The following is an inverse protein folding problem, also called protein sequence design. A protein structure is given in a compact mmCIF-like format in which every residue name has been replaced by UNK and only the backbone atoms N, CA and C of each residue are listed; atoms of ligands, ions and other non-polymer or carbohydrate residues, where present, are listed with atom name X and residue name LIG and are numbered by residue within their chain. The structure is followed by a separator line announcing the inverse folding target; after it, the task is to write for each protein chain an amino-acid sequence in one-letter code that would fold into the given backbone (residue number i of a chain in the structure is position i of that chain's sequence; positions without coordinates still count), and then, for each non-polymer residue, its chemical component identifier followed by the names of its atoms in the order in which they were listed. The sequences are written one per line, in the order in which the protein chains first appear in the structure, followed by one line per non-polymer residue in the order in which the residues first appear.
data_IF_756696667160
#
_entry.id   IF_756696667160
#
_cell.length_a   1.000
_cell.length_b   1.000
_cell.length_c   1.000
_cell.angle_alpha   90.00
_cell.angle_beta   90.00
_cell.angle_gamma   90.00
#
_symmetry.space_group_name_H-M   'P 1'
#
loop_
_entity.id
_entity.type
_entity.pdbx_description
1 polymer ?
#
# COMPACT_ATOMS: atom_id res chain seq x y z
N UNK A 1 4.69 -7.57 -6.29
CA UNK A 1 5.80 -7.17 -7.28
C UNK A 1 6.98 -8.20 -7.42
N UNK A 2 7.41 -8.60 -8.49
CA UNK A 2 8.36 -9.65 -8.57
C UNK A 2 9.03 -8.49 -8.52
N UNK A 3 10.53 -9.49 -8.23
CA UNK A 3 12.08 -8.82 -7.81
C UNK A 3 12.31 -8.29 -8.88
N UNK A 4 13.43 -7.07 -9.31
CA UNK A 4 13.61 -6.52 -10.95
C UNK A 4 14.83 -7.19 -11.75
N UNK A 5 15.47 -8.16 -10.74
CA UNK A 5 16.07 -9.21 -11.33
C UNK A 5 15.37 -10.47 -11.68
N UNK A 6 13.64 -11.25 -11.10
CA UNK A 6 13.19 -12.23 -11.66
C UNK A 6 12.55 -11.78 -13.10
N UNK A 7 12.05 -9.88 -13.29
CA UNK A 7 11.68 -9.48 -14.69
C UNK A 7 12.98 -9.81 -15.60
N UNK A 8 13.99 -9.39 -15.27
CA UNK A 8 14.78 -9.37 -16.15
C UNK A 8 14.82 -10.65 -16.67
N UNK A 9 15.32 -11.68 -16.39
CA UNK A 9 15.65 -13.42 -16.39
C UNK A 9 14.15 -13.88 -16.91
N UNK A 10 12.71 -12.84 -16.94
CA UNK A 10 11.34 -13.08 -17.81
C UNK A 10 11.58 -12.81 -19.06
N UNK A 11 12.31 -11.69 -19.16
CA UNK A 11 12.57 -10.76 -20.27
C UNK A 11 13.76 -11.55 -21.18
N UNK A 12 14.34 -12.14 -21.15
CA UNK A 12 15.26 -13.25 -21.67
C UNK A 12 14.64 -14.18 -22.25
N UNK A 13 13.58 -14.99 -21.08
CA UNK A 13 12.92 -16.13 -21.45
C UNK A 13 11.71 -16.07 -22.50
N UNK A 14 11.26 -14.69 -22.65
CA UNK A 14 10.41 -14.96 -24.03
C UNK A 14 11.29 -13.87 -25.31
N UNK A 15 12.65 -13.95 -25.06
CA UNK A 15 13.08 -13.37 -25.97
C UNK A 15 13.16 -11.63 -26.38
N UNK A 16 12.73 -11.16 -25.46
CA UNK A 16 11.99 -9.33 -25.62
C UNK A 16 13.06 -8.63 -25.10
N UNK A 17 14.03 -8.43 -25.78
CA UNK A 17 15.56 -7.28 -25.44
C UNK A 17 15.41 -6.56 -24.87
N UNK A 18 13.81 -5.38 -25.29
CA UNK A 18 13.59 -4.24 -24.49
C UNK A 18 12.54 -4.43 -22.93
N UNK A 19 12.00 -5.61 -22.56
CA UNK A 19 11.23 -5.62 -21.35
C UNK A 19 13.17 -6.14 -20.37
N UNK A 20 13.81 -6.98 -21.03
CA UNK A 20 15.12 -6.86 -20.31
C UNK A 20 16.37 -6.13 -19.94
N UNK A 21 16.10 -5.25 -20.89
CA UNK A 21 16.75 -4.25 -20.82
C UNK A 21 16.54 -3.26 -19.64
N UNK A 22 14.93 -2.90 -19.85
CA UNK A 22 14.29 -2.19 -18.59
C UNK A 22 14.20 -2.46 -17.65
N UNK A 23 13.85 -4.24 -17.19
CA UNK A 23 14.51 -4.65 -15.97
C UNK A 23 15.68 -4.53 -15.27
N UNK A 24 16.85 -4.43 -16.33
CA UNK A 24 17.94 -4.54 -15.91
C UNK A 24 18.58 -3.08 -15.56
N UNK A 25 17.84 -2.25 -16.38
CA UNK A 25 18.17 -0.95 -16.16
C UNK A 25 17.67 -0.09 -14.65
N UNK A 26 16.19 -0.92 -14.77
CA UNK A 26 15.55 -0.30 -13.03
C UNK A 26 16.61 -1.25 -11.61
N UNK A 27 17.03 -2.59 -11.96
CA UNK A 27 18.44 -2.95 -11.25
C UNK A 27 19.26 -2.29 -10.71
N UNK A 28 20.11 -1.56 -11.78
CA UNK A 28 21.06 -1.52 -12.11
C UNK A 28 21.09 0.04 -11.11
N UNK A 29 19.90 1.10 -10.98
CA UNK A 29 19.69 2.45 -10.49
C UNK A 29 19.61 2.03 -9.19
N UNK A 30 18.77 0.84 -8.55
CA UNK A 30 18.62 0.56 -7.20
C UNK A 30 20.05 -0.08 -6.51
N UNK A 31 20.90 -0.45 -7.44
CA UNK A 31 22.18 -1.02 -6.94
C UNK A 31 22.89 0.23 -6.57
N UNK A 32 22.84 1.35 -7.68
CA UNK A 32 23.83 2.75 -7.49
C UNK A 32 23.24 3.62 -6.33
N UNK A 33 21.62 3.47 -5.64
CA UNK A 33 21.51 3.90 -4.53
C UNK A 33 22.31 3.44 -3.51
N UNK A 34 22.22 1.70 -3.37
CA UNK A 34 22.55 1.50 -2.27
C UNK A 34 24.21 1.54 -2.33
N UNK A 35 24.96 1.69 -3.34
CA UNK A 35 26.50 1.90 -3.40
C UNK A 35 26.83 3.47 -2.85
N UNK A 36 25.71 4.40 -3.41
CA UNK A 36 26.07 5.55 -3.01
C UNK A 36 25.32 6.13 -1.55
N UNK A 37 24.35 5.57 -0.85
CA UNK A 37 24.32 5.51 0.84
C UNK A 37 25.05 4.85 1.15
N UNK A 38 25.57 3.88 1.21
CA UNK A 38 27.04 3.04 1.61
C UNK A 38 28.25 3.84 1.93
N UNK A 39 28.50 4.18 0.63
CA UNK A 39 29.72 5.20 0.64
C UNK A 39 29.47 6.33 1.30
N UNK A 40 28.28 7.21 1.19
CA UNK A 40 27.73 8.08 2.03
C UNK A 40 27.83 7.84 3.51
N UNK A 41 27.80 6.96 3.63
CA UNK A 41 27.41 6.42 5.40
C UNK A 41 29.03 6.22 5.86
N UNK A 42 29.95 5.45 4.96
CA UNK A 42 31.36 5.66 5.39
C UNK A 42 32.17 7.14 5.32
N UNK A 43 32.08 7.45 4.87
CA UNK A 43 32.12 8.47 4.58
C UNK A 43 32.09 9.55 5.71
N UNK A 44 30.32 9.50 6.57
CA UNK A 44 30.30 10.13 7.30
C UNK A 44 30.63 9.13 8.76
N UNK A 45 30.60 8.34 8.57
CA UNK A 45 31.62 8.00 10.01
C UNK A 45 33.30 7.72 9.83
N UNK A 46 33.66 8.34 9.02
CA UNK A 46 34.77 8.81 9.16
C UNK A 46 36.20 7.85 10.18
N UNK A 47 35.42 6.61 8.59
CA UNK A 47 36.61 5.29 8.32
C UNK A 47 37.57 5.52 7.99
N UNK A 48 39.05 5.32 9.07
CA UNK A 48 40.44 5.37 8.81
C UNK A 48 40.19 4.51 7.53
N UNK A 49 40.89 5.32 6.49
CA UNK A 49 41.78 4.95 5.07
C UNK A 49 42.83 4.13 5.54
N UNK A 50 42.18 2.76 4.93
CA UNK A 50 43.90 1.64 4.86
C UNK A 50 44.70 2.59 3.98
N UNK A 51 45.50 2.63 4.55
CA UNK A 51 46.99 2.68 4.03
C UNK A 51 47.40 2.17 3.15
N UNK A 52 46.97 2.05 1.73
CA UNK A 52 47.87 1.25 0.98
C UNK A 52 49.28 1.21 1.37
N UNK A 53 50.35 0.10 1.59
CA UNK A 53 51.52 0.13 1.53
C UNK A 53 52.07 0.76 -0.04
N UNK A 54 51.19 0.21 -1.05
CA UNK A 54 51.68 0.69 -2.69
C UNK A 54 50.86 1.75 -2.92
N UNK A 55 51.15 3.10 -2.98
CA UNK A 55 50.73 4.11 -3.96
C UNK A 55 50.28 3.93 -5.12
N UNK A 56 50.57 3.20 -5.97
CA UNK A 56 51.00 2.79 -7.19
C UNK A 56 49.35 2.56 -7.59
N UNK A 57 49.32 1.47 -6.55
CA UNK A 57 47.92 0.21 -7.10
C UNK A 57 46.80 0.91 -6.21
N UNK A 58 46.95 2.09 -5.06
CA UNK A 58 45.75 3.02 -4.52
C UNK A 58 45.35 3.91 -5.33
N UNK A 59 46.35 4.50 -5.92
CA UNK A 59 45.45 5.58 -7.58
C UNK A 59 44.87 4.87 -8.27
N UNK A 60 45.53 3.71 -8.92
CA UNK A 60 44.64 2.71 -10.02
C UNK A 60 43.35 2.42 -9.29
N UNK A 61 43.12 1.52 -8.18
CA UNK A 61 41.78 1.46 -7.68
C UNK A 61 40.39 2.27 -7.67
N UNK A 62 41.33 3.59 -6.91
CA UNK A 62 40.34 4.83 -7.05
C UNK A 62 40.09 5.65 -8.24
N UNK A 63 41.16 5.50 -8.94
CA UNK A 63 40.85 6.12 -10.45
C UNK A 63 39.58 5.06 -10.94
N UNK A 64 39.72 3.33 -11.27
CA UNK A 64 38.70 2.45 -11.71
C UNK A 64 37.29 2.93 -11.13
N UNK A 65 37.55 2.92 -9.34
CA UNK A 65 36.09 3.16 -8.70
C UNK A 65 35.54 4.51 -9.45
N UNK A 66 36.27 5.98 -9.26
CA UNK A 66 35.76 6.53 -9.63
C UNK A 66 35.08 6.78 -11.34
N UNK A 67 35.83 6.03 -11.98
CA UNK A 67 35.23 6.01 -13.37
C UNK A 67 33.85 5.24 -13.33
N UNK A 68 33.98 4.24 -12.74
CA UNK A 68 32.73 3.00 -12.32
C UNK A 68 31.25 3.97 -11.97
N UNK A 69 31.68 4.54 -11.00
CA UNK A 69 30.61 5.26 -10.49
C UNK A 69 30.55 6.58 -11.38
N UNK A 70 31.10 7.30 -12.11
CA UNK A 70 30.50 8.20 -12.93
C UNK A 70 29.78 7.50 -14.35
N UNK A 71 30.55 6.69 -14.84
CA UNK A 71 29.50 5.92 -16.04
C UNK A 71 28.13 5.11 -15.20
N UNK A 72 27.64 5.05 -13.64
CA UNK A 72 26.68 5.08 -13.94
C UNK A 72 25.67 5.77 -13.17
N UNK A 73 26.06 6.73 -12.25
CA UNK A 73 25.52 8.20 -11.84
C UNK A 73 25.33 8.81 -13.42
N UNK A 74 25.55 9.17 -14.34
CA UNK A 74 25.70 9.66 -15.46
C UNK A 74 24.20 9.61 -16.37
N UNK A 75 24.17 8.04 -16.79
CA UNK A 75 23.43 7.97 -17.48
C UNK A 75 22.04 7.57 -16.25
N UNK A 76 21.91 7.54 -14.86
CA UNK A 76 20.91 7.69 -14.22
C UNK A 76 20.15 9.15 -14.22
N UNK A 77 21.37 10.06 -13.98
CA UNK A 77 20.52 11.27 -13.93
C UNK A 77 19.74 11.70 -15.39
N UNK A 78 20.55 11.38 -16.13
CA UNK A 78 19.84 11.50 -17.72
C UNK A 78 18.43 10.91 -17.64
N UNK A 79 18.21 9.40 -17.42
CA UNK A 79 17.04 8.51 -17.43
C UNK A 79 15.99 9.98 -16.62
N UNK A 80 16.48 10.20 -15.14
CA UNK A 80 15.65 10.87 -14.18
C UNK A 80 15.22 11.76 -15.20
N UNK A 81 16.00 12.92 -15.46
CA UNK A 81 15.31 13.92 -16.45
C UNK A 81 14.27 13.16 -17.36
N UNK A 82 14.34 12.25 -18.29
CA UNK A 82 13.79 11.62 -19.44
C UNK A 82 12.37 11.21 -19.09
N UNK A 83 12.15 10.86 -17.44
CA UNK A 83 11.03 10.07 -16.77
C UNK A 83 10.07 11.27 -16.41
N UNK A 84 10.76 11.57 -15.71
CA UNK A 84 10.72 13.48 -14.90
C UNK A 84 9.55 14.09 -16.45
N UNK A 85 10.58 14.31 -17.65
CA UNK A 85 9.70 14.92 -18.62
C UNK A 85 8.74 14.40 -19.59
N UNK A 86 8.25 12.66 -19.34
CA UNK A 86 7.89 11.83 -20.01
C UNK A 86 5.99 11.57 -18.89
N UNK A 87 6.36 12.10 -17.60
CA UNK A 87 5.65 11.91 -16.90
C UNK A 87 4.48 12.74 -16.55
N UNK A 88 5.00 14.32 -16.81
CA UNK A 88 4.70 15.46 -16.26
C UNK A 88 3.18 16.08 -17.03
N UNK A 89 3.22 15.58 -18.58
CA UNK A 89 1.79 15.71 -19.54
C UNK A 89 0.67 14.72 -18.93
N UNK A 90 1.41 13.99 -18.33
CA UNK A 90 0.37 12.74 -18.25
C UNK A 90 -0.51 13.10 -16.81
N UNK A 91 0.02 13.66 -15.96
CA UNK A 91 -0.78 13.71 -14.85
C UNK A 91 -1.03 15.48 -14.67
N UNK A 92 -0.39 15.77 -15.40
CA UNK A 92 -1.60 17.20 -15.79
C UNK A 92 -2.83 17.09 -16.57
N UNK A 93 -2.12 16.23 -17.29
CA UNK A 93 -4.01 15.83 -18.16
C UNK A 93 -4.96 14.83 -16.78
N UNK A 94 -4.54 14.39 -16.41
CA UNK A 94 -5.28 13.19 -14.74
C UNK A 94 -5.64 14.45 -13.98
N UNK A 95 -5.17 15.68 -13.84
CA UNK A 95 -5.19 16.69 -12.86
C UNK A 95 -6.70 17.11 -13.52
N UNK A 96 -6.50 18.05 -14.88
CA UNK A 96 -7.57 18.39 -15.60
C UNK A 96 -8.91 17.52 -15.74
N UNK A 97 -8.85 16.49 -16.10
CA UNK A 97 -9.96 15.41 -15.87
C UNK A 97 -10.93 15.48 -15.08
N UNK A 98 -9.69 15.54 -13.70
CA UNK A 98 -10.56 15.43 -12.62
C UNK A 98 -10.77 16.68 -11.84
N UNK A 99 -10.94 17.85 -12.58
CA UNK A 99 -11.13 19.39 -12.22
C UNK A 99 -13.00 19.64 -13.29
N UNK A 100 -12.25 18.49 -14.33
CA UNK A 100 -13.59 19.03 -15.34
C UNK A 100 -14.26 17.63 -15.42
N UNK A 101 -14.27 16.49 -14.89
CA UNK A 101 -15.10 15.60 -14.79
C UNK A 101 -16.26 15.64 -15.12
N UNK A 102 -17.54 16.66 -14.20
CA UNK A 102 -18.55 16.76 -14.73
C UNK A 102 -18.74 18.33 -14.91
N UNK A 103 -19.35 17.91 -16.51
CA UNK A 103 -19.83 19.43 -17.34
C UNK A 103 -21.54 19.73 -17.00
N UNK A 104 -21.89 21.07 -17.43
CA UNK A 104 -23.16 21.09 -17.10
C UNK A 104 -24.44 20.49 -17.61
N UNK A 105 -24.13 20.36 -19.26
CA UNK A 105 -25.13 18.99 -19.27
C UNK A 105 -23.91 18.05 -20.56
N UNK A 106 -22.98 17.24 -19.66
CA UNK A 106 -22.63 16.58 -19.72
C UNK A 106 -21.20 15.84 -18.93
N UNK A 107 -20.79 14.42 -19.03
CA UNK A 107 -19.48 14.28 -18.27
C UNK A 107 -18.37 13.55 -19.24
N UNK A 108 -17.06 13.31 -18.53
CA UNK A 108 -16.17 13.07 -19.34
C UNK A 108 -16.32 11.66 -18.51
N UNK A 109 -15.85 10.88 -19.69
CA UNK A 109 -16.11 9.03 -19.33
C UNK A 109 -14.78 8.19 -19.35
N UNK A 110 -14.44 8.88 -20.40
CA UNK A 110 -12.77 8.41 -20.36
C UNK A 110 -12.03 9.01 -21.31
N UNK A 111 -10.94 8.62 -21.26
CA UNK A 111 -9.57 9.50 -21.97
C UNK A 111 -8.49 8.59 -22.67
N UNK A 112 -7.93 9.38 -23.85
CA UNK A 112 -6.32 8.61 -24.29
C UNK A 112 -5.37 9.27 -24.15
N UNK A 113 -4.46 8.91 -23.35
CA UNK A 113 -3.34 9.90 -24.12
C UNK A 113 -1.95 9.20 -24.58
N UNK A 114 -1.83 10.02 -25.64
CA UNK A 114 -1.02 9.61 -26.61
C UNK A 114 0.43 10.70 -26.33
N UNK A 115 1.11 9.65 -25.37
CA UNK A 115 2.67 10.50 -25.46
C UNK A 115 3.65 10.51 -26.52
N UNK A 116 3.43 10.08 -28.11
CA UNK A 116 4.33 10.56 -28.98
C UNK A 116 4.19 12.05 -29.25
N UNK A 117 5.51 12.36 -29.57
CA UNK A 117 5.49 14.04 -30.79
C UNK A 117 4.68 14.73 -29.79
N UNK A 118 5.62 14.75 -28.18
CA UNK A 118 4.78 15.79 -27.52
C UNK A 118 3.74 15.95 -26.55
N UNK A 119 2.78 14.87 -26.31
CA UNK A 119 2.14 13.98 -26.22
C UNK A 119 0.90 14.87 -26.70
N UNK A 120 -0.43 13.69 -26.64
CA UNK A 120 -1.74 14.23 -27.14
C UNK A 120 -2.87 13.81 -26.17
N UNK A 121 -4.04 14.21 -25.58
CA UNK A 121 -4.80 13.62 -25.03
C UNK A 121 -6.28 13.31 -25.90
N UNK A 122 -6.96 12.62 -26.49
CA UNK A 122 -8.24 12.39 -26.49
C UNK A 122 -9.30 12.26 -25.32
N UNK A 123 -10.26 13.04 -25.21
CA UNK A 123 -11.15 13.29 -24.06
C UNK A 123 -12.59 12.33 -24.91
N UNK A 124 -13.02 11.37 -23.98
CA UNK A 124 -14.65 11.52 -24.56
C UNK A 124 -15.71 11.88 -23.48
N UNK A 125 -16.41 12.20 -24.19
CA UNK A 125 -17.34 13.14 -23.36
C UNK A 125 -19.03 12.57 -23.83
N UNK A 126 -19.62 11.68 -22.97
CA UNK A 126 -21.02 11.75 -22.81
C UNK A 126 -21.99 12.71 -22.37
N UNK A 127 -23.21 13.31 -23.11
CA UNK A 127 -23.94 14.43 -23.03
C UNK A 127 -24.52 15.11 -24.35
N UNK A 128 -24.71 16.39 -23.95
CA UNK A 128 -25.24 16.97 -25.33
C UNK A 128 -23.73 17.53 -25.66
N UNK A 129 -23.81 17.61 -26.74
CA UNK A 129 -22.28 18.44 -27.96
C UNK A 129 -22.20 19.49 -27.40
N UNK A 130 -20.94 20.33 -26.95
CA UNK A 130 -20.43 20.79 -26.48
C UNK A 130 -20.18 22.32 -26.95
N UNK A 131 -21.44 23.18 -26.22
CA UNK A 131 -20.92 24.95 -26.72
C UNK A 131 -20.01 25.10 -26.97
N UNK A 132 -19.87 26.02 -27.84
CA UNK A 132 -18.38 26.96 -28.13
C UNK A 132 -17.47 27.78 -27.02
N UNK A 133 -18.83 27.92 -25.76
CA UNK A 133 -18.51 28.41 -24.54
C UNK A 133 -17.74 27.30 -23.45
N UNK A 134 -18.38 26.36 -23.89
CA UNK A 134 -17.72 25.20 -23.09
C UNK A 134 -16.37 24.57 -23.75
N UNK A 135 -16.64 24.41 -24.61
CA UNK A 135 -15.36 24.15 -25.52
C UNK A 135 -14.21 25.31 -25.27
N UNK A 136 -14.53 26.71 -24.68
CA UNK A 136 -13.40 27.54 -24.95
C UNK A 136 -13.03 27.54 -23.43
N UNK A 137 -13.86 26.98 -22.19
CA UNK A 137 -13.63 27.12 -20.70
C UNK A 137 -12.74 25.60 -20.80
N UNK A 138 -12.96 24.72 -21.03
CA UNK A 138 -12.09 23.33 -21.17
C UNK A 138 -10.92 23.80 -21.48
N UNK A 139 -10.77 24.48 -22.53
CA UNK A 139 -9.49 25.13 -23.15
C UNK A 139 -8.81 26.11 -22.40
N UNK A 140 -9.58 26.50 -21.75
CA UNK A 140 -8.78 27.60 -21.04
C UNK A 140 -7.89 26.89 -19.55
N UNK A 141 -9.32 26.19 -19.15
CA UNK A 141 -8.63 24.98 -17.96
C UNK A 141 -7.69 23.98 -18.31
N UNK A 142 -7.66 23.74 -19.18
CA UNK A 142 -6.33 22.87 -20.19
C UNK A 142 -4.95 23.54 -19.94
N UNK A 143 -5.15 24.92 -20.50
CA UNK A 143 -4.02 25.64 -20.49
C UNK A 143 -3.66 25.95 -19.34
N UNK A 144 -4.24 26.05 -18.22
CA UNK A 144 -3.77 26.29 -16.63
C UNK A 144 -2.69 24.88 -16.63
N UNK A 145 -2.87 23.82 -16.99
CA UNK A 145 -2.85 22.48 -16.90
C UNK A 145 -1.02 22.40 -17.61
N UNK A 146 -1.13 23.83 -18.67
CA UNK A 146 0.34 23.54 -19.53
C UNK A 146 0.01 22.66 -20.80
N UNK A 147 -1.44 22.30 -21.10
CA UNK A 147 -2.07 21.46 -22.02
C UNK A 147 -2.06 22.15 -23.30
N UNK A 148 -1.97 22.32 -24.53
CA UNK A 148 -2.13 23.37 -25.63
C UNK A 148 -3.53 22.86 -26.40
N UNK A 149 -3.75 23.42 -27.14
CA UNK A 149 -4.94 23.52 -27.76
C UNK A 149 -5.00 22.13 -29.15
N UNK A 150 -3.60 22.33 -29.89
CA UNK A 150 -3.28 21.56 -29.94
C UNK A 150 -2.80 19.77 -30.28
N UNK A 151 -2.97 19.75 -28.65
CA UNK A 151 -2.48 18.60 -27.95
C UNK A 151 -3.86 18.00 -27.33
N UNK A 152 -5.02 18.34 -27.54
CA UNK A 152 -6.38 17.58 -27.52
C UNK A 152 -7.52 18.01 -28.53
N UNK A 153 -8.40 16.70 -28.17
CA UNK A 153 -9.42 15.77 -29.35
C UNK A 153 -10.27 15.81 -28.37
N UNK A 154 -11.54 16.85 -28.96
CA UNK A 154 -12.84 16.32 -27.76
C UNK A 154 -13.91 15.15 -28.61
N UNK A 155 -13.79 13.60 -28.29
CA UNK A 155 -14.79 13.07 -29.63
C UNK A 155 -16.16 12.89 -28.53
N UNK A 156 -16.97 13.67 -28.58
CA UNK A 156 -18.39 13.70 -28.35
C UNK A 156 -19.04 12.42 -28.74
N UNK A 157 -19.73 11.70 -28.43
CA UNK A 157 -20.85 11.13 -28.44
C UNK A 157 -22.39 11.36 -28.30
N UNK A 158 -22.88 12.73 -29.42
CA UNK A 158 -24.17 12.78 -29.43
C UNK A 158 -25.20 11.47 -28.48
N UNK A 159 -25.77 11.58 -27.62
CA UNK A 159 -26.97 10.73 -27.15
C UNK A 159 -28.01 10.48 -28.06
N UNK A 160 -28.11 11.34 -29.50
CA UNK A 160 -29.46 11.57 -29.62
C UNK A 160 -28.86 10.73 -30.96
N UNK A 161 -28.24 10.13 -31.56
CA UNK A 161 -28.38 9.36 -32.74
C UNK A 161 -28.72 7.81 -32.74
N UNK A 162 -28.46 7.37 -31.51
CA UNK A 162 -29.05 5.71 -31.40
C UNK A 162 -30.46 5.87 -30.85
N UNK A 163 -31.23 5.02 -31.72
CA UNK A 163 -32.65 4.83 -31.25
C UNK A 163 -32.58 4.53 -29.41
N UNK A 164 -33.89 5.15 -29.24
CA UNK A 164 -34.38 5.73 -27.48
C UNK A 164 -34.37 4.17 -27.01
N UNK A 165 -34.40 3.04 -27.19
CA UNK A 165 -34.21 1.64 -26.69
C UNK A 165 -32.71 1.40 -26.22
N UNK A 166 -32.24 2.13 -27.19
CA UNK A 166 -30.20 1.47 -27.22
C UNK A 166 -29.62 2.12 -25.81
N UNK A 167 -29.83 3.87 -25.99
CA UNK A 167 -29.20 4.26 -24.94
C UNK A 167 -29.80 4.56 -23.35
N UNK A 168 -31.34 4.17 -23.31
CA UNK A 168 -32.20 3.87 -22.19
C UNK A 168 -31.17 2.67 -21.86
N UNK A 169 -31.40 1.32 -22.43
CA UNK A 169 -30.59 -0.29 -21.74
C UNK A 169 -29.12 0.49 -21.65
N UNK A 170 -28.30 1.10 -22.28
CA UNK A 170 -26.91 1.82 -22.04
C UNK A 170 -27.09 2.13 -20.03
N UNK A 171 -27.89 3.47 -20.39
CA UNK A 171 -27.30 3.83 -19.30
C UNK A 171 -27.94 3.37 -18.19
N UNK A 172 -29.09 2.32 -18.28
CA UNK A 172 -29.81 1.60 -17.34
C UNK A 172 -28.77 0.35 -16.87
N UNK A 173 -27.73 0.22 -18.28
CA UNK A 173 -27.13 -1.47 -17.88
C UNK A 173 -25.43 -0.76 -16.81
N UNK A 174 -25.29 0.83 -17.01
CA UNK A 174 -24.55 1.38 -16.22
C UNK A 174 -25.07 1.91 -14.91
N UNK A 175 -26.41 2.49 -14.57
CA UNK A 175 -26.84 2.21 -13.39
C UNK A 175 -26.90 1.07 -12.62
N UNK A 176 -27.74 -0.08 -13.04
CA UNK A 176 -27.33 -1.63 -12.58
C UNK A 176 -26.19 -2.06 -12.72
N UNK A 177 -25.25 -1.63 -13.35
CA UNK A 177 -23.96 -2.31 -12.94
C UNK A 177 -23.31 -1.60 -11.39
N UNK A 178 -23.53 0.02 -11.59
CA UNK A 178 -23.25 0.73 -10.27
C UNK A 178 -24.01 0.87 -8.93
N UNK A 179 -25.14 0.39 -9.05
CA UNK A 179 -25.83 -0.32 -8.15
C UNK A 179 -26.13 -1.88 -7.60
N UNK A 180 -25.55 -2.21 -8.79
CA UNK A 180 -24.91 -3.82 -7.92
C UNK A 180 -23.26 -3.58 -7.66
N UNK A 181 -22.56 -3.24 -7.98
CA UNK A 181 -21.39 -2.63 -7.27
C UNK A 181 -21.77 -2.37 -5.82
N UNK A 182 -21.96 -1.31 -5.98
CA UNK A 182 -22.77 -0.83 -4.11
C UNK A 182 -23.26 -2.06 -3.52
N UNK A 183 -24.59 -2.25 -4.02
CA UNK A 183 -25.05 -3.75 -2.84
C UNK A 183 -24.14 -4.71 -2.79
N UNK A 184 -23.07 -4.51 -3.80
CA UNK A 184 -22.18 -6.20 -3.40
C UNK A 184 -21.01 -5.03 -2.51
N UNK A 185 -20.82 -4.12 -2.16
CA UNK A 185 -19.76 -3.47 -1.35
C UNK A 185 -20.60 -3.31 0.10
N UNK A 186 -21.65 -2.85 0.28
CA UNK A 186 -22.76 -2.71 0.97
C UNK A 186 -22.35 -4.13 1.76
N UNK A 187 -23.15 -5.23 1.15
CA UNK A 187 -23.38 -6.47 1.73
C UNK A 187 -21.98 -6.86 2.42
N UNK A 188 -20.56 -6.69 1.77
CA UNK A 188 -19.20 -6.95 2.24
C UNK A 188 -19.38 -6.22 3.60
N UNK A 189 -19.57 -4.94 3.29
CA UNK A 189 -18.97 -3.88 4.70
C UNK A 189 -20.13 -4.44 5.78
N UNK A 190 -21.02 -4.87 5.56
CA UNK A 190 -22.05 -5.55 6.41
C UNK A 190 -21.76 -7.07 7.17
N UNK A 191 -21.66 -7.90 6.35
CA UNK A 191 -20.08 -8.85 6.68
C UNK A 191 -18.97 -8.72 7.65
N UNK A 192 -18.58 -7.92 6.90
CA UNK A 192 -17.16 -7.46 7.76
C UNK A 192 -17.53 -6.85 9.27
N UNK A 193 -18.44 -5.93 9.31
CA UNK A 193 -19.17 -5.19 10.13
C UNK A 193 -19.59 -6.44 11.24
N UNK A 194 -20.04 -7.44 11.13
CA UNK A 194 -20.75 -8.44 11.45
C UNK A 194 -19.70 -9.26 12.04
N UNK A 195 -18.45 -9.72 11.29
CA UNK A 195 -17.18 -10.48 11.72
C UNK A 195 -16.53 -9.68 13.00
N UNK A 196 -16.14 -7.83 12.64
CA UNK A 196 -16.02 -7.11 13.81
C UNK A 196 -16.78 -7.35 14.85
N UNK A 197 -17.85 -7.06 14.82
CA UNK A 197 -18.99 -7.30 16.30
C UNK A 197 -18.75 -8.34 16.63
N UNK A 198 -18.12 -9.34 16.03
CA UNK A 198 -18.12 -10.82 16.85
C UNK A 198 -17.05 -10.72 17.75
N UNK A 199 -16.05 -10.11 17.07
CA UNK A 199 -14.73 -9.76 17.71
C UNK A 199 -14.29 -8.66 18.52
N UNK A 200 -15.57 -7.71 18.78
CA UNK A 200 -15.37 -6.54 19.82
C UNK A 200 -16.83 -7.07 21.23
N UNK A 201 -17.73 -8.34 20.87
CA UNK A 201 -18.35 -8.82 21.83
C UNK A 201 -17.43 -9.78 22.72
N UNK A 202 -16.70 -10.70 22.43
CA UNK A 202 -15.78 -11.07 22.65
C UNK A 202 -14.32 -10.22 22.98
N UNK A 203 -14.31 -9.15 23.31
CA UNK A 203 -13.74 -8.37 23.44
C UNK A 203 -13.76 -8.64 25.40
N UNK A 204 -12.20 -9.22 26.13
CA UNK A 204 -11.81 -8.96 27.24
C UNK A 204 -12.09 -7.72 28.50
N UNK A 205 -12.67 -7.30 29.39
CA UNK A 205 -12.79 -6.44 29.93
C UNK A 205 -11.41 -6.29 30.08
N UNK A 206 -9.90 -5.71 30.13
CA UNK A 206 -8.70 -5.96 30.63
C UNK A 206 -8.78 -5.18 32.08
N UNK A 207 -8.86 -3.83 31.67
CA UNK A 207 -8.72 -2.97 32.98
C UNK A 207 -10.02 -3.14 33.85
N UNK A 208 -11.07 -3.60 33.74
CA UNK A 208 -12.03 -3.75 34.88
C UNK A 208 -11.81 -4.87 35.69
N UNK A 209 -11.05 -6.54 34.79
CA UNK A 209 -10.68 -7.32 35.45
C UNK A 209 -9.34 -6.90 36.44
N UNK A 210 -8.25 -5.86 35.80
CA UNK A 210 -7.43 -5.91 36.29
C UNK A 210 -7.43 -5.16 37.97
N UNK A 211 -8.87 -4.46 37.90
CA UNK A 211 -9.18 -3.71 38.56
C UNK A 211 -9.48 -4.50 39.88
N UNK A 212 -10.97 -5.08 39.51
CA UNK A 212 -11.63 -6.12 40.26
C UNK A 212 -10.03 -7.65 41.23
N UNK A 213 -9.38 -7.79 40.52
CA UNK A 213 -8.14 -8.50 40.99
C UNK A 213 -7.17 -8.14 41.66
N UNK A 214 -7.06 -6.52 41.74
CA UNK A 214 -6.05 -5.73 42.02
C UNK A 214 -6.70 -5.86 43.75
N UNK A 215 -7.66 -5.45 43.94
CA UNK A 215 -8.74 -5.63 45.05
C UNK A 215 -8.81 -6.88 45.53
N UNK A 216 -9.01 -7.79 45.32
CA UNK A 216 -9.00 -8.82 45.88
C UNK A 216 -7.83 -9.90 46.25
N UNK A 217 -6.53 -8.85 45.49
CA UNK A 217 -5.45 -10.61 45.69
C UNK A 217 -4.74 -8.98 45.12
N UNK A 218 -3.98 -8.00 46.37
CA UNK A 218 -3.18 -6.99 46.51
C UNK A 218 -1.94 -7.76 45.88
N UNK A 219 -1.08 -8.89 46.12
CA UNK A 219 -0.06 -9.53 45.40
C UNK A 219 -0.13 -9.76 44.00
N UNK A 220 -1.14 -9.54 43.34
CA UNK A 220 -0.65 -9.56 41.82
C UNK A 220 -0.61 -8.04 41.65
N UNK A 221 0.67 -7.62 41.10
CA UNK A 221 1.04 -6.40 40.79
C UNK A 221 0.76 -6.38 38.78
N UNK A 222 0.80 -7.54 38.33
CA UNK A 222 0.27 -6.98 36.88
C UNK A 222 -0.78 -8.39 36.14
N UNK A 223 -1.08 -8.34 35.17
CA UNK A 223 -2.06 -9.57 34.62
C UNK A 223 -1.68 -9.39 33.04
N UNK A 224 -1.02 -10.46 32.41
CA UNK A 224 -1.23 -10.51 30.71
C UNK A 224 -2.37 -11.52 30.73
N UNK A 225 -3.37 -10.95 29.54
CA UNK A 225 -4.21 -11.43 29.18
C UNK A 225 -4.24 -11.65 27.89
N UNK A 226 -4.55 -12.91 27.04
CA UNK A 226 -4.85 -13.51 25.59
C UNK A 226 -5.26 -14.37 24.79
N UNK A 227 -5.88 -14.17 23.93
CA UNK A 227 -6.72 -15.05 22.74
C UNK A 227 -5.33 -16.09 22.48
N UNK A 228 -5.60 -17.62 22.68
CA UNK A 228 -4.66 -17.75 21.79
C UNK A 228 -5.32 -19.53 21.46
N UNK A 229 -4.17 -20.44 21.09
CA UNK A 229 -4.56 -21.71 20.79
C UNK A 229 -4.25 -22.68 21.37
N UNK A 230 -4.51 -23.62 22.27
CA UNK A 230 -3.63 -25.13 23.00
C UNK A 230 -3.79 -26.21 21.71
N UNK A 231 -2.75 -26.67 21.17
CA UNK A 231 -2.73 -27.75 20.28
C UNK A 231 -1.97 -28.76 20.99
N UNK A 232 -2.73 -30.00 20.89
CA UNK A 232 -2.40 -31.36 21.74
C UNK A 232 -1.17 -31.45 20.44
N UNK A 233 -0.38 -32.00 20.82
CA UNK A 233 1.08 -32.57 20.41
C UNK A 233 0.79 -33.94 19.11
N UNK A 234 -0.03 -34.58 19.78
CA UNK A 234 0.06 -36.09 19.53
C UNK A 234 -0.82 -36.23 18.62
N UNK A 235 -2.06 -35.06 18.23
CA UNK A 235 -3.00 -35.70 17.54
C UNK A 235 -3.22 -33.83 16.89
N UNK A 236 -2.62 -33.46 17.05
CA UNK A 236 -2.72 -31.39 16.60
C UNK A 236 -4.17 -31.09 16.26
N UNK A 237 -4.75 -31.18 17.23
CA UNK A 237 -6.39 -30.86 17.80
C UNK A 237 -6.28 -29.50 18.20
N UNK A 238 -6.07 -28.43 17.37
CA UNK A 238 -6.79 -26.48 17.96
C UNK A 238 -7.81 -26.87 18.92
N UNK A 239 -7.53 -26.11 19.98
CA UNK A 239 -8.71 -25.79 20.87
C UNK A 239 -8.11 -24.57 20.90
N UNK A 240 -9.55 -23.84 20.86
CA UNK A 240 -9.10 -21.83 21.34
C UNK A 240 -9.18 -21.93 22.76
N UNK A 241 -8.75 -21.23 23.76
CA UNK A 241 -8.38 -20.80 24.72
C UNK A 241 -8.06 -19.29 25.06
N UNK A 242 -8.42 -19.04 26.51
CA UNK A 242 -7.47 -17.65 27.27
C UNK A 242 -6.49 -17.92 27.81
N UNK A 243 -5.46 -17.25 28.01
CA UNK A 243 -4.61 -17.56 28.74
C UNK A 243 -4.17 -16.44 29.45
N UNK A 244 -4.32 -16.54 30.74
CA UNK A 244 -3.58 -15.25 31.84
C UNK A 244 -2.37 -15.69 32.76
N UNK A 245 -1.67 -14.67 32.59
CA UNK A 245 -0.29 -14.94 33.14
C UNK A 245 -0.88 -13.97 34.47
N UNK A 246 -0.57 -13.91 35.67
CA UNK A 246 -0.73 -13.59 36.81
C UNK A 246 0.82 -13.47 37.08
N UNK A 247 1.63 -11.97 37.38
CA UNK A 247 2.81 -11.62 37.68
C UNK A 247 2.60 -10.72 39.11
N UNK A 248 3.48 -11.60 39.94
CA UNK A 248 3.52 -11.05 41.61
C UNK A 248 5.06 -11.19 42.12
N UNK A 249 4.94 -10.32 42.94
CA UNK A 249 6.86 -10.10 43.57
C UNK A 249 7.22 -11.73 44.82
N UNK A 250 5.88 -12.31 44.84
CA UNK A 250 5.67 -13.49 45.90
C UNK A 250 5.26 -14.51 45.03
N UNK A 251 6.08 -15.68 45.42
CA UNK A 251 5.21 -17.07 44.96
C UNK A 251 3.62 -17.08 45.48
N UNK A 252 3.03 -17.06 44.57
CA UNK A 252 1.35 -17.58 44.65
C UNK A 252 1.05 -18.75 44.69
N UNK A 253 0.55 -18.76 46.23
CA UNK A 253 0.07 -20.33 46.80
C UNK A 253 -0.88 -20.54 45.60
N UNK A 254 -0.69 -22.38 45.24
CA UNK A 254 -1.77 -22.80 44.16
C UNK A 254 -2.94 -22.78 44.39
N UNK A 255 -3.69 -22.78 45.68
CA UNK A 255 -5.02 -22.58 46.21
C UNK A 255 -5.37 -21.18 46.05
N UNK A 256 -4.71 -20.20 46.08
CA UNK A 256 -5.05 -19.02 45.63
C UNK A 256 -5.42 -18.87 43.34
N UNK A 257 -4.13 -19.46 43.21
CA UNK A 257 -4.34 -19.64 41.59
C UNK A 257 -5.90 -20.60 41.12
N UNK A 258 -6.06 -21.32 41.82
CA UNK A 258 -7.06 -22.53 41.38
C UNK A 258 -8.51 -21.07 41.76
N UNK A 259 -8.62 -20.24 42.74
CA UNK A 259 -9.41 -19.68 43.02
C UNK A 259 -9.90 -18.95 42.22
N UNK A 260 -8.64 -18.30 41.54
CA UNK A 260 -8.09 -17.22 40.71
C UNK A 260 -8.94 -17.77 39.68
N UNK A 261 -8.58 -18.92 38.84
CA UNK A 261 -9.01 -19.32 37.42
C UNK A 261 -10.56 -19.84 37.55
N UNK A 262 -10.79 -20.53 38.50
CA UNK A 262 -12.12 -20.78 38.71
C UNK A 262 -13.21 -19.48 38.48
N UNK A 263 -13.20 -18.15 39.17
CA UNK A 263 -13.18 -16.95 39.58
C UNK A 263 -13.42 -16.25 37.70
N UNK A 264 -12.14 -16.70 37.02
CA UNK A 264 -12.15 -15.79 35.94
C UNK A 264 -12.47 -16.92 34.54
N UNK A 265 -13.10 -18.02 34.47
CA UNK A 265 -13.87 -18.95 34.23
C UNK A 265 -15.11 -18.75 34.26
N UNK A 266 -15.67 -18.04 35.81
CA UNK A 266 -17.43 -17.98 35.48
C UNK A 266 -17.45 -16.19 35.17
N UNK A 267 -16.09 -15.33 35.28
CA UNK A 267 -16.63 -14.01 35.27
C UNK A 267 -16.10 -13.64 33.43
N UNK A 268 -15.93 -14.67 32.80
CA UNK A 268 -15.38 -14.49 31.19
C UNK A 268 -16.59 -15.39 30.38
N UNK A 269 -17.06 -15.91 31.12
CA UNK A 269 -18.43 -17.00 31.14
C UNK A 269 -17.45 -18.07 29.30
N UNK A 270 -16.57 -18.44 30.25
CA UNK A 270 -15.15 -19.37 29.25
C UNK A 270 -14.78 -20.75 30.17
N UNK A 271 -14.66 -22.25 29.65
CA UNK A 271 -14.33 -22.83 30.29
C UNK A 271 -12.85 -23.22 30.21
N UNK A 272 -12.03 -22.56 29.31
CA UNK A 272 -10.78 -22.90 28.48
C UNK A 272 -10.00 -21.70 29.55
N UNK A 273 -10.17 -21.23 30.00
CA UNK A 273 -9.40 -20.16 30.79
C UNK A 273 -8.02 -21.31 31.53
N UNK A 274 -6.95 -20.56 31.49
CA UNK A 274 -6.10 -21.22 31.85
C UNK A 274 -5.39 -19.89 32.89
N UNK A 275 -4.67 -20.19 34.25
CA UNK A 275 -3.75 -19.02 34.76
C UNK A 275 -2.62 -19.70 35.04
N UNK A 276 -1.37 -18.56 34.48
CA UNK A 276 -0.15 -19.34 35.18
C UNK A 276 0.38 -18.25 35.85
N UNK A 277 1.27 -18.37 37.11
CA UNK A 277 1.84 -17.62 37.83
C UNK A 277 3.18 -17.25 37.16
N UNK A 278 3.36 -15.88 37.58
CA UNK A 278 5.25 -15.72 37.24
C UNK A 278 5.47 -14.92 38.43
N UNK A 279 6.63 -14.86 39.20
CA UNK A 279 7.12 -14.24 40.01
C UNK A 279 8.36 -13.46 39.14
N UNK A 280 7.79 -12.63 39.70
CA UNK A 280 9.02 -10.83 38.98
C UNK A 280 10.00 -10.57 39.45
N UNK A 281 11.08 -11.41 39.08
CA UNK A 281 12.37 -11.70 39.99
C UNK A 281 12.81 -10.29 38.94
N UNK A 282 13.40 -9.27 40.33
CA UNK A 282 14.13 -8.17 40.29
C UNK A 282 15.34 -8.76 40.35
#
# INVERSE_FOLDING_TARGET
MMPPLCTAGYGLAIGSLSYFAGALYLFSINCVFIILATFAMVKYLHFSEFQFQDSGKAHKTKTIMTAIILLVIVPSIWSAFVMIRENRFEMEVEEFIRENKNLENGYIYDHVISPRKGGSVEIFIAGEPLTATEKTRLMESAGRHGIKESQMKFTEKAMYEASDNVSEKLVKGIYERTDSEITRRESRIRELEKELSIYKQEEIPYAQITKEIHNQYPDITNLYIGRGASVDSDSLKVNNGIMIVAGSDKPIKESIREKLENWLQIRLNDSTVTVITRTNKY
#
